data_IF_721786702947
#
_entry.id   IF_721786702947
#
_cell.length_a   1.000
_cell.length_b   1.000
_cell.length_c   1.000
_cell.angle_alpha   90.00
_cell.angle_beta   90.00
_cell.angle_gamma   90.00
#
_symmetry.space_group_name_H-M   'P 1'
#
loop_
_entity.id
_entity.type
_entity.pdbx_description
1 polymer ?
#
# COMPACT_ATOMS: atom_id res chain seq x y z
N UNK A 1 15.72 -11.42 10.22
CA UNK A 1 15.86 -11.20 8.18
C UNK A 1 17.23 -10.87 8.10
N UNK A 2 17.68 -11.65 7.15
CA UNK A 2 19.07 -10.98 6.17
C UNK A 2 18.96 -9.33 5.36
N UNK A 3 19.82 -8.67 5.42
CA UNK A 3 19.48 -7.47 4.86
C UNK A 3 19.22 -7.98 3.40
N UNK A 4 20.22 -8.96 2.64
CA UNK A 4 20.42 -8.62 1.28
C UNK A 4 19.10 -9.77 1.21
N UNK A 5 18.22 -11.02 1.84
CA UNK A 5 17.09 -10.87 1.71
C UNK A 5 16.19 -10.11 1.63
N UNK A 6 16.25 -9.28 2.75
CA UNK A 6 15.33 -7.90 2.19
C UNK A 6 15.58 -7.43 1.39
N UNK A 7 16.29 -6.86 0.85
CA UNK A 7 16.78 -6.21 -0.13
C UNK A 7 16.05 -6.85 -1.90
N UNK A 8 16.12 -8.31 -2.00
CA UNK A 8 15.43 -9.04 -2.68
C UNK A 8 14.09 -8.95 -2.82
N UNK A 9 13.54 -9.42 -1.35
CA UNK A 9 12.25 -9.37 -1.22
C UNK A 9 11.55 -8.15 -1.33
N UNK A 10 11.86 -6.63 -1.37
CA UNK A 10 11.44 -5.45 -1.47
C UNK A 10 11.18 -5.19 -2.96
N UNK A 11 12.39 -6.31 -4.06
CA UNK A 11 12.57 -6.04 -5.33
C UNK A 11 11.82 -6.17 -5.98
N UNK A 12 11.54 -8.04 -5.46
CA UNK A 12 10.46 -8.87 -6.44
C UNK A 12 9.06 -8.40 -6.17
N UNK A 13 8.69 -8.16 -4.72
CA UNK A 13 7.69 -7.47 -4.90
C UNK A 13 7.10 -6.02 -4.82
N UNK A 14 8.09 -5.51 -5.44
CA UNK A 14 8.06 -4.42 -6.20
C UNK A 14 7.88 -2.63 -5.01
N UNK A 15 8.48 -2.75 -4.00
CA UNK A 15 7.88 -1.96 -2.94
C UNK A 15 8.98 -1.24 -2.32
N UNK A 16 9.85 -0.76 -3.64
CA UNK A 16 10.18 0.62 -3.17
C UNK A 16 9.82 2.00 -3.12
N UNK A 17 8.45 1.70 -4.34
CA UNK A 17 7.69 2.82 -3.98
C UNK A 17 6.79 3.12 -2.94
N UNK A 18 6.43 2.00 -2.22
CA UNK A 18 5.54 2.38 -1.02
C UNK A 18 6.76 2.72 0.06
N UNK A 19 7.89 2.14 0.40
CA UNK A 19 8.90 2.95 1.26
C UNK A 19 9.48 4.17 1.30
N UNK A 20 9.30 4.58 0.03
CA UNK A 20 9.66 6.12 -0.69
C UNK A 20 8.78 7.29 -0.30
N UNK A 21 7.46 6.53 -0.78
CA UNK A 21 6.19 7.41 -0.21
C UNK A 21 5.65 7.15 1.16
N UNK A 22 6.22 6.47 2.07
CA UNK A 22 6.03 6.43 3.36
C UNK A 22 7.20 7.13 4.31
N UNK A 23 8.49 7.37 3.32
CA UNK A 23 9.29 7.83 4.16
C UNK A 23 9.22 9.44 3.69
N UNK A 24 8.10 9.85 3.29
CA UNK A 24 7.59 11.48 2.66
C UNK A 24 7.95 11.99 1.69
N UNK A 25 8.89 11.01 0.64
CA UNK A 25 9.37 11.41 -0.33
C UNK A 25 8.28 11.98 -1.50
N UNK A 26 8.55 12.93 -2.51
CA UNK A 26 7.64 13.18 -2.87
C UNK A 26 8.07 13.51 -4.77
N UNK A 27 6.96 14.16 -5.97
CA UNK A 27 7.68 13.70 -7.17
C UNK A 27 8.16 12.31 -7.60
N UNK A 28 7.67 11.40 -7.12
CA UNK A 28 8.16 9.61 -7.51
C UNK A 28 7.63 9.58 -8.61
N UNK A 29 8.95 8.88 -9.50
CA UNK A 29 9.34 8.92 -10.48
C UNK A 29 9.56 7.61 -11.51
N UNK A 30 8.63 6.78 -11.76
CA UNK A 30 9.38 5.62 -12.07
C UNK A 30 10.07 5.87 -14.19
N UNK A 31 11.27 5.35 -13.86
CA UNK A 31 12.13 5.87 -15.19
C UNK A 31 12.58 4.43 -15.89
N UNK A 32 11.52 4.04 -16.54
CA UNK A 32 11.50 2.26 -17.06
C UNK A 32 11.67 1.34 -16.16
N UNK A 33 12.05 0.41 -16.13
CA UNK A 33 12.57 -0.57 -14.98
C UNK A 33 13.77 -0.57 -14.55
N UNK A 34 14.76 0.68 -14.43
CA UNK A 34 15.76 0.44 -13.68
C UNK A 34 15.97 1.28 -12.72
N UNK A 35 15.10 2.40 -12.83
CA UNK A 35 15.33 3.23 -11.47
C UNK A 35 14.29 3.98 -11.51
N UNK A 36 13.92 4.57 -10.01
CA UNK A 36 13.33 5.65 -9.46
C UNK A 36 13.85 7.02 -9.26
N UNK A 37 12.91 7.94 -9.60
CA UNK A 37 13.26 9.43 -8.95
C UNK A 37 12.53 9.59 -8.47
N UNK A 38 12.84 10.41 -7.21
CA UNK A 38 11.97 11.50 -6.08
C UNK A 38 12.60 12.73 -5.29
N UNK A 39 11.96 13.52 -4.66
CA UNK A 39 12.56 14.26 -4.37
C UNK A 39 12.81 14.07 -2.36
N UNK A 40 13.72 14.75 -1.95
CA UNK A 40 13.28 14.49 -0.61
C UNK A 40 12.35 14.78 0.50
N UNK A 41 12.60 14.46 1.25
CA UNK A 41 11.19 14.65 2.23
C UNK A 41 10.87 15.78 2.99
N UNK A 42 11.97 16.55 3.14
CA UNK A 42 12.31 18.29 3.01
C UNK A 42 12.35 19.24 2.31
N UNK A 43 12.81 18.49 0.85
CA UNK A 43 13.35 19.61 -0.25
C UNK A 43 12.55 19.82 -0.52
N UNK A 44 12.76 20.47 -2.01
CA UNK A 44 12.17 21.28 -3.09
C UNK A 44 12.67 20.75 -4.44
N UNK A 45 13.65 20.26 -4.03
CA UNK A 45 14.34 19.26 -5.81
C UNK A 45 13.42 18.11 -5.90
N UNK A 46 12.41 17.90 -7.16
CA UNK A 46 11.75 16.76 -7.54
C UNK A 46 12.33 15.76 -7.70
N UNK A 47 13.49 15.82 -8.17
CA UNK A 47 14.28 14.81 -8.42
C UNK A 47 16.16 14.64 -7.67
N UNK A 48 15.67 14.78 -6.18
CA UNK A 48 16.59 14.88 -5.69
C UNK A 48 17.78 13.35 -5.05
N UNK A 49 16.62 12.57 -5.40
CA UNK A 49 17.17 11.06 -4.99
C UNK A 49 16.78 10.26 -6.28
N UNK A 50 17.86 9.27 -6.70
CA UNK A 50 17.53 8.17 -7.45
C UNK A 50 17.64 7.02 -6.66
N UNK A 51 16.58 6.09 -6.88
CA UNK A 51 16.84 4.67 -6.37
C UNK A 51 16.53 3.72 -7.81
N UNK A 52 18.00 2.84 -7.36
CA UNK A 52 17.89 1.62 -8.52
C UNK A 52 17.81 0.55 -8.45
N UNK A 53 16.73 0.14 -9.39
CA UNK A 53 16.30 -1.30 -9.35
C UNK A 53 17.14 -2.50 -9.42
N UNK A 54 18.59 -2.67 -8.65
CA UNK A 54 19.76 -3.47 -8.45
C UNK A 54 19.14 -4.41 -7.37
N UNK A 55 20.23 -5.44 -7.29
CA UNK A 55 20.04 -6.17 -6.20
C UNK A 55 20.37 -5.52 -4.76
N UNK A 56 20.90 -4.36 -4.75
CA UNK A 56 21.84 -3.66 -3.73
C UNK A 56 20.80 -2.51 -3.27
N UNK A 57 19.69 -2.21 -4.18
CA UNK A 57 18.56 -1.26 -4.30
C UNK A 57 19.67 0.19 -4.27
N UNK A 58 20.85 0.38 -4.95
CA UNK A 58 22.11 1.83 -4.69
C UNK A 58 20.93 2.96 -5.18
N UNK A 59 20.99 3.60 -3.76
CA UNK A 59 20.65 5.10 -3.81
C UNK A 59 21.71 6.02 -4.08
N UNK A 60 21.53 6.95 -4.88
CA UNK A 60 21.80 8.76 -4.56
C UNK A 60 21.02 9.25 -4.52
N UNK A 61 21.54 10.60 -3.63
CA UNK A 61 21.12 11.56 -3.45
C UNK A 61 21.90 13.12 -3.52
N UNK A 62 21.82 13.78 -4.63
CA UNK A 62 22.20 15.00 -5.30
C UNK A 62 22.60 15.58 -4.75
N UNK A 63 21.52 16.53 -3.63
CA UNK A 63 21.15 17.20 -2.77
C UNK A 63 21.79 17.09 -1.29
N UNK A 64 21.90 15.91 -0.83
CA UNK A 64 22.27 15.84 0.72
C UNK A 64 23.16 15.02 0.82
N UNK A 65 24.11 15.50 1.73
CA UNK A 65 25.27 14.16 2.01
C UNK A 65 24.58 13.28 2.95
N UNK A 66 24.32 12.03 2.68
CA UNK A 66 24.34 10.92 3.63
C UNK A 66 24.96 10.12 4.11
N UNK A 67 25.74 10.25 3.81
CA UNK A 67 27.25 9.27 4.52
C UNK A 67 28.06 10.32 5.33
N UNK A 68 28.55 9.90 6.58
CA UNK A 68 30.02 11.05 6.45
C UNK A 68 31.14 11.74 5.94
N UNK A 69 31.52 12.88 6.23
CA UNK A 69 32.28 13.23 5.18
C UNK A 69 33.85 12.23 4.62
N UNK A 70 34.36 11.95 3.88
CA UNK A 70 35.31 11.23 3.56
C UNK A 70 35.07 9.69 3.21
N UNK A 71 33.84 9.08 3.56
CA UNK A 71 33.17 7.94 2.48
C UNK A 71 32.90 8.57 1.26
N UNK A 72 33.46 7.23 0.52
CA UNK A 72 33.54 6.92 -0.99
C UNK A 72 32.35 6.09 -1.30
N UNK A 73 31.93 5.72 -0.63
CA UNK A 73 30.83 3.68 -0.60
C UNK A 73 29.50 4.68 -0.98
N UNK A 74 29.26 4.21 -2.12
CA UNK A 74 28.04 4.02 -2.58
C UNK A 74 26.89 3.67 -1.60
N UNK A 75 25.40 4.85 -1.21
CA UNK A 75 24.75 4.52 -0.44
C UNK A 75 23.42 3.33 -1.16
N UNK A 76 22.70 2.88 -0.23
CA UNK A 76 21.83 2.00 -0.46
C UNK A 76 20.18 2.63 0.03
N UNK A 77 19.24 2.16 0.00
CA UNK A 77 17.82 2.72 0.53
C UNK A 77 17.91 2.67 1.68
N UNK A 78 18.69 1.57 2.60
CA UNK A 78 18.29 1.72 4.25
C UNK A 78 19.23 2.91 4.37
N UNK A 79 20.17 3.44 3.79
CA UNK A 79 21.01 4.39 4.25
C UNK A 79 20.04 5.66 4.21
N UNK A 80 19.51 5.48 3.36
CA UNK A 80 18.04 6.95 2.84
C UNK A 80 17.31 6.68 3.96
N UNK A 81 16.91 5.65 3.89
CA UNK A 81 15.95 5.67 5.61
C UNK A 81 16.63 5.95 6.82
N UNK A 82 17.49 5.88 7.06
CA UNK A 82 18.33 5.69 8.01
C UNK A 82 18.76 7.55 8.38
N UNK A 83 18.85 8.17 7.20
CA UNK A 83 19.40 9.86 7.28
C UNK A 83 17.86 10.37 7.54
N UNK A 84 16.95 9.60 6.43
CA UNK A 84 15.62 10.75 6.86
C UNK A 84 14.70 10.43 8.15
N UNK A 85 14.89 9.40 8.30
CA UNK A 85 14.29 8.93 9.81
C UNK A 85 14.70 9.06 11.33
N UNK A 86 16.52 9.51 10.87
CA UNK A 86 17.48 9.35 11.93
C UNK A 86 17.17 8.24 12.63
N UNK A 87 17.04 6.94 12.18
CA UNK A 87 17.08 5.81 12.47
C UNK A 87 18.50 5.01 12.66
N UNK A 88 18.87 3.66 13.53
CA UNK A 88 19.58 3.30 13.73
C UNK A 88 19.53 1.85 12.77
N UNK A 89 20.51 1.31 12.01
CA UNK A 89 19.99 0.28 11.07
C UNK A 89 19.27 -0.52 11.43
N UNK A 90 18.96 -1.38 12.69
CA UNK A 90 18.34 -2.40 13.17
C UNK A 90 16.48 -1.47 13.09
N UNK A 91 16.39 -0.58 13.55
CA UNK A 91 15.01 0.21 13.60
C UNK A 91 14.75 0.81 12.40
N UNK A 92 15.82 0.83 11.15
CA UNK A 92 15.46 1.52 9.65
C UNK A 92 14.94 -0.20 9.39
N UNK A 93 15.22 -1.38 9.29
CA UNK A 93 14.84 -2.65 8.87
C UNK A 93 13.72 -3.13 9.48
N UNK A 94 13.51 -2.64 10.98
CA UNK A 94 12.39 -2.74 11.27
C UNK A 94 10.81 -2.26 10.85
N UNK A 95 11.33 -0.93 10.79
CA UNK A 95 10.83 0.08 9.84
C UNK A 95 10.24 -0.15 8.54
N UNK A 96 11.35 -0.93 7.82
CA UNK A 96 10.68 -1.32 6.57
C UNK A 96 9.92 -2.53 6.49
N UNK A 97 10.34 -3.23 7.72
CA UNK A 97 9.45 -4.25 8.01
C UNK A 97 8.15 -4.00 8.28
N UNK A 98 7.99 -3.28 8.84
CA UNK A 98 6.50 -2.41 9.21
C UNK A 98 6.06 -1.61 7.85
N UNK A 99 6.82 -1.22 6.97
CA UNK A 99 5.76 -0.73 5.42
C UNK A 99 5.28 -1.88 5.10
N UNK A 100 6.31 -3.04 4.68
CA UNK A 100 6.02 -3.90 3.45
C UNK A 100 5.15 -4.80 4.22
N UNK A 101 4.84 -5.00 5.52
CA UNK A 101 4.15 -5.93 6.00
C UNK A 101 5.17 -7.47 6.28
N UNK A 102 6.35 -7.18 6.80
CA UNK A 102 7.43 -8.48 6.83
C UNK A 102 7.03 -8.52 7.56
N UNK A 103 7.78 -10.40 8.54
CA UNK A 103 8.14 -10.46 9.25
C UNK A 103 9.51 -9.84 9.70
N UNK A 104 9.91 -9.48 10.36
CA UNK A 104 11.41 -9.35 11.10
C UNK A 104 12.70 -10.58 11.66
N UNK A 105 11.28 -11.13 11.77
CA UNK A 105 12.39 -12.46 12.14
C UNK A 105 12.11 -13.96 11.18
N UNK A 106 11.34 -13.58 9.89
CA UNK A 106 11.74 -14.24 8.66
C UNK A 106 13.31 -14.42 8.23
N UNK A 107 13.57 -15.93 8.09
CA UNK A 107 14.45 -16.24 7.23
C UNK A 107 15.24 -16.55 6.07
N UNK A 108 15.70 -16.69 5.30
CA UNK A 108 16.09 -17.33 4.53
C UNK A 108 16.04 -18.79 4.22
N UNK A 109 15.55 -19.62 4.05
CA UNK A 109 16.12 -20.98 3.78
C UNK A 109 17.34 -21.30 3.22
N UNK A 110 19.10 -21.31 3.78
CA UNK A 110 19.83 -21.80 3.42
C UNK A 110 19.73 -23.32 2.57
N UNK A 111 19.62 -23.35 1.29
CA UNK A 111 19.91 -24.72 0.89
C UNK A 111 20.81 -25.17 0.56
N UNK A 112 21.41 -26.72 1.17
CA UNK A 112 22.96 -26.81 1.14
C UNK A 112 23.29 -27.00 -0.60
N UNK A 113 24.69 -27.05 -0.38
CA UNK A 113 25.21 -26.31 -1.68
C UNK A 113 25.01 -27.20 -2.79
N UNK A 114 24.54 -28.92 -2.28
CA UNK A 114 24.54 -29.96 -3.06
C UNK A 114 23.06 -29.99 -3.72
N UNK A 115 22.33 -28.78 -3.65
CA UNK A 115 20.98 -28.67 -4.06
C UNK A 115 21.04 -27.36 -4.81
N UNK A 116 22.09 -26.31 -4.92
CA UNK A 116 22.44 -25.36 -6.17
C UNK A 116 21.48 -25.67 -7.15
N UNK A 117 21.45 -26.40 -7.68
CA UNK A 117 21.12 -27.36 -9.36
C UNK A 117 19.89 -27.40 -9.29
N UNK A 118 19.18 -27.90 -8.15
CA UNK A 118 17.98 -27.55 -8.18
C UNK A 118 17.16 -26.91 -8.04
N UNK A 119 17.94 -25.74 -7.10
CA UNK A 119 17.74 -24.02 -7.39
C UNK A 119 17.11 -23.36 -8.15
N UNK A 120 18.33 -23.62 -9.11
CA UNK A 120 18.61 -23.45 -10.44
C UNK A 120 17.42 -23.36 -11.59
N UNK A 121 17.09 -25.46 -11.28
CA UNK A 121 15.93 -25.94 -11.90
C UNK A 121 14.36 -25.02 -11.21
N UNK A 122 14.68 -25.15 -10.04
CA UNK A 122 13.39 -24.79 -9.27
C UNK A 122 13.21 -22.56 -9.74
N UNK A 123 14.24 -22.41 -9.85
CA UNK A 123 14.38 -20.75 -10.57
C UNK A 123 13.67 -20.97 -12.05
N UNK A 124 13.66 -21.88 -12.76
CA UNK A 124 13.31 -21.68 -13.92
C UNK A 124 12.02 -22.49 -14.32
N UNK A 125 11.89 -23.19 -13.15
CA UNK A 125 10.64 -23.88 -12.86
C UNK A 125 9.44 -22.76 -12.21
N UNK A 126 10.16 -21.77 -11.09
CA UNK A 126 9.34 -20.63 -10.85
C UNK A 126 9.03 -19.48 -12.08
N UNK A 127 9.64 -19.09 -12.51
CA UNK A 127 9.26 -18.46 -13.65
C UNK A 127 7.96 -19.03 -14.25
N UNK A 128 7.43 -19.96 -14.34
CA UNK A 128 6.51 -20.83 -15.03
C UNK A 128 5.25 -20.81 -13.56
N UNK A 129 5.76 -21.16 -12.30
CA UNK A 129 5.13 -21.50 -11.17
C UNK A 129 4.54 -20.11 -10.75
N UNK A 130 5.45 -19.50 -10.70
CA UNK A 130 5.43 -18.04 -10.18
C UNK A 130 4.04 -17.26 -11.19
N UNK A 131 3.59 -17.60 -12.00
CA UNK A 131 2.38 -17.30 -12.41
C UNK A 131 0.89 -17.95 -11.84
N UNK A 132 1.40 -19.16 -11.12
CA UNK A 132 0.54 -19.88 -10.76
C UNK A 132 0.36 -19.27 -8.87
N UNK A 133 1.83 -18.72 -8.35
CA UNK A 133 1.75 -18.68 -6.95
C UNK A 133 1.51 -17.16 -6.46
N UNK A 134 1.36 -16.42 -8.07
CA UNK A 134 0.92 -14.75 -8.05
C UNK A 134 -0.61 -15.06 -7.92
N UNK A 135 -1.57 -16.06 -8.49
CA UNK A 135 -2.94 -16.52 -7.91
C UNK A 135 -3.31 -16.64 -6.80
N UNK A 136 -2.48 -17.12 -5.68
CA UNK A 136 -2.43 -17.84 -4.31
C UNK A 136 -2.91 -16.52 -3.62
N UNK A 137 -4.60 -16.74 -3.16
CA UNK A 137 -4.86 -15.62 -2.02
C UNK A 137 -3.76 -15.68 -0.29
N UNK A 138 -3.92 -14.55 0.24
CA UNK A 138 -3.36 -14.98 1.55
C UNK A 138 -3.58 -15.72 2.24
N UNK A 139 -3.39 -16.69 2.89
CA UNK A 139 -3.53 -17.48 3.92
C UNK A 139 -4.60 -16.68 5.22
N UNK A 140 -5.45 -17.37 5.40
CA UNK A 140 -6.83 -17.24 7.16
C UNK A 140 -5.41 -17.26 8.23
N UNK A 141 -5.90 -16.51 8.97
CA UNK A 141 -5.51 -16.43 10.02
C UNK A 141 -6.47 -16.88 11.32
N UNK A 142 -6.13 -17.44 12.66
CA UNK A 142 -6.86 -17.30 13.99
C UNK A 142 -7.71 -16.46 14.02
N UNK A 143 -9.15 -16.14 13.75
CA UNK A 143 -10.09 -15.15 14.33
C UNK A 143 -9.76 -14.86 16.21
N UNK A 144 -9.36 -16.15 16.72
CA UNK A 144 -8.95 -15.75 18.13
C UNK A 144 -8.01 -14.54 18.22
N UNK A 145 -6.83 -14.40 17.72
CA UNK A 145 -6.16 -12.84 17.88
C UNK A 145 -6.97 -11.71 17.97
N UNK A 146 -8.52 -11.59 17.66
CA UNK A 146 -9.04 -10.53 17.57
C UNK A 146 -9.48 -10.14 19.17
N UNK A 147 -9.21 -11.43 19.77
CA UNK A 147 -9.65 -11.13 21.65
C UNK A 147 -8.75 -10.52 22.27
N UNK A 148 -7.56 -9.96 21.94
CA UNK A 148 -6.41 -9.34 22.57
C UNK A 148 -7.00 -7.63 22.36
N UNK A 149 -7.77 -7.52 21.33
CA UNK A 149 -8.49 -6.14 20.99
C UNK A 149 -9.66 -5.51 21.61
N UNK A 150 -9.99 -4.48 21.97
CA UNK A 150 -11.06 -3.88 22.75
C UNK A 150 -12.16 -3.73 21.51
N UNK A 151 -13.09 -4.39 21.57
CA UNK A 151 -14.23 -4.16 20.28
C UNK A 151 -15.06 -2.94 20.74
N UNK A 152 -14.38 -1.20 20.32
CA UNK A 152 -15.43 -0.40 20.83
C UNK A 152 -14.81 0.03 19.05
N UNK A 153 -15.77 1.32 19.25
CA UNK A 153 -15.65 1.93 18.32
C UNK A 153 -14.82 3.48 18.08
N UNK A 154 -14.26 4.14 17.30
CA UNK A 154 -13.48 4.97 17.95
C UNK A 154 -14.03 6.55 17.54
N UNK A 155 -13.65 7.48 18.22
CA UNK A 155 -14.17 8.80 17.88
C UNK A 155 -13.57 9.59 17.22
N UNK A 156 -12.41 9.53 16.52
CA UNK A 156 -11.24 9.90 15.37
C UNK A 156 -11.61 9.62 14.22
N UNK A 157 -12.18 8.32 14.17
CA UNK A 157 -12.81 7.90 12.84
C UNK A 157 -14.46 8.42 12.74
N UNK A 158 -15.45 8.88 14.18
CA UNK A 158 -16.28 8.93 13.83
C UNK A 158 -16.25 10.65 13.39
N UNK A 159 -15.38 11.33 13.60
CA UNK A 159 -15.35 13.10 13.56
C UNK A 159 -14.73 12.74 12.29
N UNK A 160 -14.41 11.87 11.60
CA UNK A 160 -14.06 11.45 9.96
C UNK A 160 -14.74 11.16 9.29
N UNK A 161 -16.55 11.14 9.88
CA UNK A 161 -17.63 10.93 9.12
C UNK A 161 -17.62 9.10 8.94
N UNK A 162 -17.48 8.57 9.71
CA UNK A 162 -17.27 6.85 10.12
C UNK A 162 -18.25 6.88 10.95
N UNK A 163 -19.84 6.49 10.97
CA UNK A 163 -20.33 6.21 12.23
C UNK A 163 -19.72 5.23 12.96
N UNK A 164 -20.36 4.96 14.61
CA UNK A 164 -20.04 4.09 14.97
C UNK A 164 -20.91 2.62 14.46
N UNK A 165 -22.25 2.41 13.98
CA UNK A 165 -22.38 1.90 13.57
C UNK A 165 -21.57 1.12 12.10
N UNK A 166 -20.99 2.18 11.45
CA UNK A 166 -19.86 1.42 10.06
C UNK A 166 -18.79 0.89 10.34
N UNK A 167 -18.02 1.40 11.61
CA UNK A 167 -16.95 1.13 12.28
C UNK A 167 -17.78 -0.54 13.07
N UNK A 168 -18.19 -0.61 13.78
CA UNK A 168 -19.03 -1.87 14.18
C UNK A 168 -19.00 -2.56 13.13
N UNK A 169 -20.14 -2.78 11.75
CA UNK A 169 -20.14 -3.30 10.78
C UNK A 169 -18.89 -4.00 10.05
N UNK A 170 -17.44 -3.11 10.38
CA UNK A 170 -16.24 -3.25 9.95
C UNK A 170 -15.11 -3.94 10.96
N UNK A 171 -15.81 -4.44 12.10
CA UNK A 171 -15.14 -4.92 13.21
C UNK A 171 -14.15 -3.72 13.77
N UNK A 172 -14.41 -2.95 13.54
CA UNK A 172 -13.04 -1.60 13.98
C UNK A 172 -13.09 -2.20 15.44
N UNK A 173 -11.89 -2.30 16.10
CA UNK A 173 -11.09 -2.19 17.83
C UNK A 173 -10.41 -1.40 17.55
N UNK A 174 -9.92 -1.65 19.41
CA UNK A 174 -8.97 -0.47 19.55
C UNK A 174 -8.09 -1.76 20.24
N UNK A 175 -6.56 -0.98 20.19
CA UNK A 175 -5.23 -1.67 20.90
C UNK A 175 -4.77 -0.49 21.71
N UNK A 176 -5.03 -0.85 23.42
CA UNK A 176 -5.05 0.15 24.28
C UNK A 176 -3.03 0.04 24.29
N UNK A 177 -2.43 -0.84 23.75
CA UNK A 177 -1.05 -1.20 24.20
C UNK A 177 -0.28 -0.38 23.54
N UNK A 178 -0.69 -0.61 21.99
CA UNK A 178 -0.27 0.51 20.72
C UNK A 178 -0.63 1.53 20.58
N UNK A 179 -1.77 1.92 20.90
CA UNK A 179 -2.40 3.04 20.90
C UNK A 179 -3.46 3.07 19.53
N UNK A 180 -3.24 2.17 18.91
CA UNK A 180 -4.11 2.25 17.64
C UNK A 180 -5.19 1.63 17.50
N UNK A 181 -6.54 2.08 16.18
CA UNK A 181 -7.52 1.62 16.32
C UNK A 181 -6.91 0.46 15.30
N UNK A 182 -7.71 -0.62 14.99
CA UNK A 182 -7.46 -1.81 14.69
C UNK A 182 -8.25 -1.99 13.76
N UNK A 183 -8.34 -2.36 12.47
CA UNK A 183 -9.22 -2.80 11.32
C UNK A 183 -8.61 -4.49 10.54
N UNK A 184 -9.68 -5.37 11.42
CA UNK A 184 -9.21 -6.86 10.81
C UNK A 184 -9.73 -6.60 9.05
N UNK A 185 -8.74 -7.11 8.49
CA UNK A 185 -8.99 -7.54 6.81
C UNK A 185 -9.45 -8.70 6.68
N UNK A 186 -10.73 -8.62 5.85
CA UNK A 186 -11.13 -9.98 5.62
C UNK A 186 -11.49 -10.66 4.28
N UNK A 187 -10.88 -11.17 3.87
CA UNK A 187 -11.24 -11.78 2.18
C UNK A 187 -12.48 -11.85 1.86
N UNK A 188 -12.86 -12.08 -0.02
CA UNK A 188 -14.30 -11.84 -0.03
C UNK A 188 -15.18 -12.85 0.28
N UNK A 189 -14.56 -14.16 1.31
CA UNK A 189 -15.59 -15.29 1.65
C UNK A 189 -15.64 -14.97 3.18
N UNK A 190 -15.49 -13.90 3.94
CA UNK A 190 -15.20 -13.31 4.95
C UNK A 190 -14.26 -14.29 5.93
N UNK A 191 -13.24 -14.65 5.88
CA UNK A 191 -12.12 -15.18 6.23
C UNK A 191 -10.72 -14.23 6.74
N UNK A 192 -10.46 -14.09 8.26
CA UNK A 192 -9.54 -13.19 8.28
C UNK A 192 -8.31 -13.28 7.84
N UNK A 193 -7.86 -12.53 7.55
CA UNK A 193 -6.35 -12.58 6.49
C UNK A 193 -5.48 -11.77 6.92
N UNK A 194 -5.74 -10.62 7.73
CA UNK A 194 -4.88 -9.59 8.25
C UNK A 194 -5.32 -8.72 9.06
N UNK A 195 -4.53 -8.15 9.98
CA UNK A 195 -4.76 -7.03 10.99
C UNK A 195 -4.38 -5.88 10.87
N UNK A 196 -4.54 -4.70 10.27
CA UNK A 196 -4.13 -3.08 10.50
C UNK A 196 -4.40 -2.19 11.47
N UNK A 197 -3.50 -1.45 11.88
CA UNK A 197 -3.47 -0.79 12.81
C UNK A 197 -3.21 0.54 12.80
N UNK A 198 -3.95 1.69 12.72
CA UNK A 198 -3.69 3.64 12.57
C UNK A 198 -3.59 3.70 13.95
N UNK A 199 -2.37 4.34 14.03
CA UNK A 199 -2.08 5.04 14.70
C UNK A 199 -3.32 5.81 15.45
N UNK A 200 -3.50 6.30 17.05
CA UNK A 200 -4.12 6.92 17.36
C UNK A 200 -3.46 8.60 17.84
N UNK A 201 -3.23 9.15 16.84
CA UNK A 201 -2.58 10.65 16.86
C UNK A 201 -2.69 11.18 15.87
N UNK A 202 -2.76 12.60 15.87
CA UNK A 202 -3.13 13.44 14.57
C UNK A 202 -1.53 13.09 14.10
N UNK A 203 -1.48 13.52 13.05
CA UNK A 203 0.17 13.32 12.36
C UNK A 203 0.87 13.96 12.40
N UNK A 204 0.53 15.49 12.98
CA UNK A 204 1.62 16.85 13.59
C UNK A 204 2.00 16.42 15.36
N UNK A 205 1.28 15.30 15.70
CA UNK A 205 2.07 14.74 17.04
C UNK A 205 2.73 13.19 16.98
N UNK A 206 3.50 13.38 15.89
CA UNK A 206 3.87 12.22 15.16
C UNK A 206 5.21 12.07 16.14
N UNK A 207 5.68 11.06 16.29
CA UNK A 207 7.43 11.12 16.51
C UNK A 207 8.41 10.96 15.43
N UNK A 208 9.11 10.75 15.42
CA UNK A 208 9.84 10.51 13.90
C UNK A 208 9.97 8.89 13.47
N UNK A 209 9.88 7.98 14.70
CA UNK A 209 9.68 6.65 14.52
C UNK A 209 8.53 5.73 14.14
N UNK A 210 7.58 6.98 14.31
CA UNK A 210 6.14 6.61 14.56
C UNK A 210 5.47 6.45 13.18
N UNK A 211 4.83 4.82 12.87
CA UNK A 211 4.15 4.99 11.45
C UNK A 211 2.32 5.38 11.81
N UNK A 212 2.15 6.02 10.93
CA UNK A 212 0.22 6.08 11.03
C UNK A 212 -0.11 5.09 10.72
N UNK A 213 0.17 3.58 10.07
CA UNK A 213 -0.28 3.21 9.29
C UNK A 213 0.95 1.93 9.81
N UNK A 214 0.09 0.85 10.29
CA UNK A 214 1.22 -0.84 10.48
C UNK A 214 0.38 -1.68 10.16
N UNK A 215 0.82 -2.79 9.61
CA UNK A 215 -0.05 -4.39 9.86
C UNK A 215 0.80 -4.90 11.19
N UNK A 216 -0.40 -5.53 11.68
CA UNK A 216 -0.03 -6.01 13.23
C UNK A 216 0.84 -7.56 13.24
N UNK A 217 0.82 -7.74 12.16
CA UNK A 217 1.29 -9.14 11.76
C UNK A 217 1.80 -9.17 10.58
N UNK A 218 2.43 -10.35 10.22
CA UNK A 218 3.24 -10.08 8.01
C UNK A 218 1.73 -10.17 7.32
N UNK A 219 1.94 -9.51 6.60
CA UNK A 219 0.57 -9.13 5.84
C UNK A 219 1.11 -8.87 3.95
N UNK A 220 0.74 -9.71 2.98
CA UNK A 220 1.22 -9.35 1.79
C UNK A 220 -0.08 -8.01 1.24
N UNK A 221 0.09 -7.44 1.28
CA UNK A 221 -1.07 -6.22 0.63
C UNK A 221 -1.28 -6.75 -0.97
N UNK A 222 -0.15 -6.85 -2.05
CA UNK A 222 -0.48 -7.30 -2.95
C UNK A 222 -1.26 -8.11 -3.46
N UNK A 223 -1.48 -9.54 -2.44
CA UNK A 223 -2.56 -10.16 -2.82
C UNK A 223 -3.74 -9.96 -1.90
N UNK A 224 -4.11 -9.04 -2.15
CA UNK A 224 -5.19 -8.61 -1.11
C UNK A 224 -6.48 -6.94 -1.74
N UNK A 225 -7.52 -7.58 -1.77
CA UNK A 225 -8.52 -6.23 -2.36
C UNK A 225 -9.23 -6.06 -0.67
N UNK A 226 -9.15 -4.67 -0.34
CA UNK A 226 -10.15 -4.82 1.02
C UNK A 226 -11.61 -4.33 0.59
N UNK A 227 -12.52 -4.71 1.63
CA UNK A 227 -13.87 -4.08 1.64
C UNK A 227 -15.06 -5.38 0.61
N UNK A 228 -14.01 -6.20 0.17
CA UNK A 228 -15.42 -7.16 -0.80
C UNK A 228 -16.22 -7.87 0.17
N UNK A 229 -15.91 -8.40 0.56
CA UNK A 229 -16.72 -8.86 1.95
C UNK A 229 -18.34 -8.04 2.76
N UNK A 230 -18.04 -6.93 2.60
CA UNK A 230 -18.91 -6.04 3.23
C UNK A 230 -19.92 -5.30 1.63
N UNK A 231 -19.01 -5.50 0.38
CA UNK A 231 -19.44 -4.20 0.02
C UNK A 231 -19.80 -5.31 -1.67
N UNK A 232 -19.32 -6.03 -2.07
CA UNK A 232 -19.96 -6.82 -2.96
C UNK A 232 -21.39 -7.25 -3.69
N UNK A 233 -22.13 -6.69 -2.63
CA UNK A 233 -23.56 -6.95 -3.35
C UNK A 233 -24.12 -5.53 -3.40
N UNK A 234 -23.24 -4.50 -2.71
CA UNK A 234 -23.40 -2.98 -3.00
C UNK A 234 -23.56 -2.89 -4.95
N UNK A 235 -21.71 -3.47 -4.69
CA UNK A 235 -20.89 -2.89 -6.09
C UNK A 235 -22.00 -3.81 -7.37
N UNK A 236 -22.22 -4.71 -7.26
CA UNK A 236 -23.11 -5.44 -8.11
C UNK A 236 -24.66 -4.77 -8.38
N UNK A 237 -25.31 -4.21 -7.32
CA UNK A 237 -26.44 -3.66 -7.41
C UNK A 237 -26.01 -2.15 -7.78
N UNK A 238 -25.39 -1.26 -7.71
CA UNK A 238 -24.75 0.09 -8.60
C UNK A 238 -24.17 -0.16 -9.62
N UNK A 239 -23.72 -1.20 -9.79
CA UNK A 239 -23.32 -1.58 -11.52
C UNK A 239 -22.14 -1.04 -12.23
N UNK A 240 -21.19 -0.54 -10.91
CA UNK A 240 -20.39 0.04 -10.98
C UNK A 240 -18.67 -0.13 -9.77
N UNK A 241 -17.86 0.15 -10.04
CA UNK A 241 -16.97 -0.37 -8.68
C UNK A 241 -15.81 0.74 -8.40
N UNK A 242 -16.14 1.60 -7.74
CA UNK A 242 -14.91 2.80 -7.49
C UNK A 242 -13.85 1.95 -6.40
N UNK A 243 -12.48 2.21 -6.65
CA UNK A 243 -10.87 1.36 -6.40
C UNK A 243 -10.66 2.78 -5.96
N UNK A 244 -9.93 2.48 -4.47
CA UNK A 244 -9.49 3.57 -3.83
C UNK A 244 -7.95 3.10 -3.08
N UNK A 245 -7.39 4.08 -2.78
CA UNK A 245 -5.54 3.74 -2.14
C UNK A 245 -6.07 2.76 -0.73
N UNK A 246 -6.52 3.60 0.01
CA UNK A 246 -7.03 3.29 1.54
C UNK A 246 -8.41 2.67 1.73
N UNK A 247 -7.89 2.24 3.04
CA UNK A 247 -9.36 1.04 3.56
C UNK A 247 -10.07 2.27 4.00
N UNK A 248 -9.69 3.41 5.14
CA UNK A 248 -10.67 4.66 5.06
C UNK A 248 -11.50 5.03 4.20
N UNK A 249 -11.29 5.17 3.28
CA UNK A 249 -11.85 5.40 1.87
C UNK A 249 -13.27 4.44 1.87
N UNK A 250 -13.12 3.54 1.37
CA UNK A 250 -13.80 2.22 1.48
C UNK A 250 -14.85 2.83 2.43
N UNK A 251 -14.55 2.86 4.07
CA UNK A 251 -15.73 2.60 5.11
C UNK A 251 -16.50 3.98 5.18
N UNK A 252 -15.79 5.38 4.24
CA UNK A 252 -16.42 6.84 4.05
C UNK A 252 -17.07 6.88 3.12
N UNK A 253 -17.36 5.65 2.12
CA UNK A 253 -17.85 5.58 0.93
C UNK A 253 -19.44 4.45 1.20
N UNK A 254 -19.11 3.59 2.32
CA UNK A 254 -19.68 2.52 2.67
C UNK A 254 -20.91 3.43 3.31
N UNK A 255 -19.97 4.11 4.18
CA UNK A 255 -21.35 5.72 5.24
C UNK A 255 -22.51 5.80 4.20
N UNK A 256 -22.19 6.07 3.16
CA UNK A 256 -23.05 6.87 1.63
C UNK A 256 -23.48 6.10 1.29
N UNK A 257 -23.61 4.48 1.51
CA UNK A 257 -24.31 3.84 0.71
C UNK A 257 -23.43 3.70 -0.89
N UNK A 258 -22.27 3.68 -1.03
CA UNK A 258 -21.39 3.25 -2.29
C UNK A 258 -20.44 2.12 -1.77
N UNK A 259 -20.78 0.94 -2.54
CA UNK A 259 -20.24 0.05 -2.49
C UNK A 259 -19.17 0.30 -3.52
N UNK A 260 -17.76 -0.43 -2.76
CA UNK A 260 -16.41 0.15 -3.05
C UNK A 260 -14.74 -1.06 -2.62
N UNK A 261 -13.82 -0.61 -3.17
CA UNK A 261 -12.48 -1.77 -2.70
C UNK A 261 -11.55 -0.60 -2.85
N UNK A 262 -10.31 -0.91 -1.70
CA UNK A 262 -8.79 -0.56 -1.53
C UNK A 262 -7.99 -1.52 -2.02
N UNK A 263 -7.09 -0.82 -2.69
CA UNK A 263 -5.82 -1.46 -3.05
C UNK A 263 -4.70 -1.84 -1.91
N UNK A 264 -5.33 -1.45 -1.09
CA UNK A 264 -3.90 -0.94 0.17
C UNK A 264 -2.63 -0.69 -0.16
N UNK A 265 -2.62 0.94 -1.15
CA UNK A 265 -1.70 1.45 -1.25
C UNK A 265 -1.85 2.30 -3.09
N UNK A 266 -0.94 2.45 -3.44
CA UNK A 266 -0.87 3.72 -4.70
C UNK A 266 -0.66 2.69 -6.02
N UNK A 267 -0.74 1.36 -5.77
CA UNK A 267 -0.27 0.36 -7.16
C UNK A 267 -1.12 -0.79 -7.04
N UNK A 268 -1.87 -0.54 -8.05
CA UNK A 268 -2.19 -2.45 -8.44
C UNK A 268 -1.76 -3.41 -8.94
N UNK A 269 -1.50 -4.12 -8.10
CA UNK A 269 -0.90 -5.83 -8.31
C UNK A 269 -1.98 -6.07 -9.50
N UNK A 270 -1.01 -7.58 -10.18
CA UNK A 270 -1.27 -8.44 -11.27
C UNK A 270 -2.52 -9.29 -10.42
N UNK A 271 -2.16 -9.62 -9.32
CA UNK A 271 -3.01 -10.61 -8.51
C UNK A 271 -4.96 -9.29 -7.87
N UNK A 272 -4.55 -8.28 -7.51
CA UNK A 272 -5.44 -7.34 -7.50
C UNK A 272 -6.41 -6.94 -8.86
N UNK A 273 -5.75 -6.72 -9.73
CA UNK A 273 -6.09 -6.50 -10.98
C UNK A 273 -7.17 -8.39 -11.83
N UNK A 274 -6.44 -8.90 -11.21
CA UNK A 274 -7.44 -10.26 -11.46
C UNK A 274 -8.78 -10.56 -10.94
N UNK A 275 -8.44 -10.18 -9.84
CA UNK A 275 -9.47 -10.43 -8.91
C UNK A 275 -10.65 -9.09 -9.14
N UNK A 276 -10.76 -7.89 -9.09
CA UNK A 276 -11.39 -6.90 -9.14
C UNK A 276 -11.84 -7.15 -11.07
N UNK A 277 -11.18 -7.30 -12.09
CA UNK A 277 -11.75 -8.16 -13.40
C UNK A 277 -13.40 -8.92 -12.97
N UNK A 278 -12.40 -10.07 -11.92
CA UNK A 278 -13.71 -11.25 -11.73
C UNK A 278 -15.51 -10.33 -11.20
N UNK A 279 -15.18 -9.11 -10.90
CA UNK A 279 -16.32 -8.45 -10.56
C UNK A 279 -17.59 -8.15 -11.45
N UNK A 280 -16.62 -8.16 -13.19
CA UNK A 280 -17.52 -8.06 -14.24
C UNK A 280 -18.31 -6.93 -14.43
N UNK A 281 -18.01 -5.31 -13.40
CA UNK A 281 -18.48 -4.44 -13.76
C UNK A 281 -17.67 -2.88 -14.00
N UNK A 282 -17.99 -2.38 -14.73
CA UNK A 282 -17.23 -1.33 -14.65
C UNK A 282 -15.86 -0.55 -13.37
N UNK A 283 -15.01 -0.61 -13.78
CA UNK A 283 -14.01 -0.07 -12.56
C UNK A 283 -13.60 1.22 -12.35
N UNK A 284 -13.55 2.36 -11.79
CA UNK A 284 -13.61 3.49 -11.80
C UNK A 284 -12.08 3.84 -10.43
N UNK A 285 -11.07 4.07 -10.61
CA UNK A 285 -9.61 4.08 -10.29
C UNK A 285 -9.56 5.44 -9.35
N UNK A 286 -10.26 6.30 -8.09
CA UNK A 286 -10.33 7.03 -7.65
C UNK A 286 -9.01 7.00 -6.55
N UNK A 287 -7.91 7.44 -6.88
CA UNK A 287 -7.02 7.17 -6.24
C UNK A 287 -6.75 8.97 -5.45
N UNK A 288 -5.43 9.38 -4.63
CA UNK A 288 -5.51 10.43 -4.14
C UNK A 288 -4.88 11.51 -4.92
N UNK A 289 -5.60 12.62 -4.29
CA UNK A 289 -4.93 14.18 -5.53
C UNK A 289 -3.63 14.13 -5.77
N UNK A 290 -2.16 13.52 -4.69
CA UNK A 290 -0.99 13.33 -5.40
C UNK A 290 -0.50 12.55 -6.31
N UNK A 291 -1.47 11.88 -6.86
CA UNK A 291 -1.63 10.85 -8.08
C UNK A 291 -1.63 11.68 -9.34
N UNK A 292 -0.60 11.97 -10.40
CA UNK A 292 -0.58 12.25 -11.25
C UNK A 292 -1.58 11.76 -12.46
N UNK A 293 -2.04 12.58 -13.68
CA UNK A 293 -2.52 11.47 -14.54
C UNK A 293 -1.75 10.76 -15.21
N UNK A 294 -0.43 10.15 -15.47
CA UNK A 294 0.19 9.70 -16.00
C UNK A 294 -0.08 8.15 -15.43
N UNK A 295 0.18 8.67 -13.79
CA UNK A 295 0.57 7.05 -12.62
C UNK A 295 -1.20 6.51 -12.45
N UNK A 296 -1.96 7.35 -12.97
CA UNK A 296 -3.57 6.99 -12.71
C UNK A 296 -3.68 6.02 -14.35
N UNK A 297 -3.14 6.61 -15.20
CA UNK A 297 -3.30 6.09 -16.53
C UNK A 297 -2.15 4.68 -16.42
N UNK A 298 -1.68 4.37 -15.97
CA UNK A 298 -0.53 3.31 -16.09
C UNK A 298 -1.08 1.94 -15.43
N UNK A 299 -1.64 2.78 -14.37
CA UNK A 299 -2.71 2.06 -13.08
C UNK A 299 -4.11 0.91 -14.02
N UNK A 300 -4.81 2.20 -14.88
CA UNK A 300 -6.05 1.76 -15.68
C UNK A 300 -5.06 0.54 -16.80
N UNK A 301 -4.30 0.48 -17.21
CA UNK A 301 -3.68 -0.22 -18.50
C UNK A 301 -3.17 -1.64 -17.92
N UNK A 302 -3.33 -1.77 -16.75
CA UNK A 302 -2.99 -3.70 -16.22
C UNK A 302 -4.12 -4.15 -16.64
N UNK A 303 -5.15 -3.48 -16.95
CA UNK A 303 -6.28 -4.24 -17.12
C UNK A 303 -6.65 -4.59 -18.46
N UNK A 304 -7.49 -5.83 -18.84
CA UNK A 304 -7.60 -5.88 -20.34
C UNK A 304 -8.45 -4.69 -20.89
N UNK A 305 -8.08 -5.05 -22.38
CA UNK A 305 -8.71 -3.81 -22.91
C UNK A 305 -10.38 -4.22 -23.21
N UNK A 306 -10.96 -4.87 -22.86
CA UNK A 306 -12.31 -5.41 -22.80
C UNK A 306 -13.34 -5.16 -21.49
N UNK A 307 -11.71 -4.87 -20.58
CA UNK A 307 -12.76 -4.65 -19.32
C UNK A 307 -12.31 -2.97 -18.87
N UNK A 308 -13.60 -2.04 -18.89
CA UNK A 308 -14.28 -1.25 -19.00
C UNK A 308 -13.98 -0.43 -17.74
N UNK A 309 -12.48 0.63 -17.70
CA UNK A 309 -12.13 0.84 -16.65
C UNK A 309 -11.66 2.39 -16.90
N UNK A 310 -12.37 3.20 -16.25
CA UNK A 310 -12.23 4.63 -15.94
C UNK A 310 -11.79 5.55 -14.73
N UNK A 311 -11.06 6.15 -14.81
CA UNK A 311 -10.22 7.09 -13.78
C UNK A 311 -10.91 8.65 -13.05
N UNK A 312 -10.62 8.49 -11.85
CA UNK A 312 -10.98 10.14 -11.45
C UNK A 312 -9.84 10.77 -11.38
N UNK A 313 -10.28 12.33 -11.94
CA UNK A 313 -9.14 12.94 -12.03
C UNK A 313 -9.78 14.15 -11.60
N UNK A 314 -8.73 14.71 -10.68
CA UNK A 314 -9.42 16.33 -9.96
C UNK A 314 -8.73 17.28 -10.94
N UNK A 315 -9.46 17.95 -12.01
CA UNK A 315 -9.37 18.81 -12.74
C UNK A 315 -9.70 20.51 -12.36
N UNK A 316 -10.78 20.43 -11.25
CA UNK A 316 -11.12 21.67 -10.80
C UNK A 316 -10.75 21.61 -9.39
N UNK A 317 -9.47 21.55 -9.32
CA UNK A 317 -8.27 21.65 -7.88
C UNK A 317 -9.64 21.91 -6.44
N UNK A 318 -10.54 20.58 -6.50
CA UNK A 318 -10.83 21.09 -5.15
C UNK A 318 -10.85 19.87 -4.06
N UNK A 319 -9.59 19.04 -4.18
CA UNK A 319 -8.89 18.45 -3.05
C UNK A 319 -7.75 18.84 -2.74
N UNK A 320 -7.45 18.66 -1.53
CA UNK A 320 -6.65 19.19 -1.13
C UNK A 320 -5.17 18.15 -1.84
N UNK A 321 -3.97 18.38 -1.32
CA UNK A 321 -2.68 17.24 -1.08
C UNK A 321 -3.22 16.24 -0.02
N UNK A 322 -2.62 15.12 -0.86
CA UNK A 322 -3.32 13.98 -0.21
C UNK A 322 -5.09 13.39 0.34
N UNK A 323 -5.81 13.99 0.06
CA UNK A 323 -7.02 14.48 0.11
C UNK A 323 -7.50 13.09 -0.74
N UNK A 324 -7.85 12.16 -0.39
CA UNK A 324 -9.29 10.94 -1.15
C UNK A 324 -10.38 11.78 -1.54
N UNK A 325 -10.53 11.29 -2.89
CA UNK A 325 -11.72 11.96 -3.50
C UNK A 325 -13.42 11.71 -2.46
N UNK A 326 -13.16 11.20 -1.64
CA UNK A 326 -14.11 10.89 -0.71
C UNK A 326 -14.32 11.20 0.37
N UNK A 327 -12.99 11.39 0.98
CA UNK A 327 -13.22 12.63 2.08
C UNK A 327 -14.17 13.30 2.76
N UNK A 328 -14.61 13.89 1.95
CA UNK A 328 -15.43 14.86 1.55
C UNK A 328 -16.76 14.64 0.42
N UNK A 329 -17.81 14.12 1.24
CA UNK A 329 -18.93 13.90 0.31
C UNK A 329 -19.37 15.14 -1.33
N UNK A 330 -19.41 16.01 -0.70
CA UNK A 330 -19.76 17.09 -1.55
C UNK A 330 -19.01 17.01 -2.62
N UNK A 331 -17.88 17.36 -2.46
CA UNK A 331 -16.40 16.59 -3.23
C UNK A 331 -16.71 15.32 -4.57
N UNK A 332 -16.67 14.33 -3.58
CA UNK A 332 -17.32 12.97 -3.86
C UNK A 332 -18.16 13.43 -5.12
N UNK A 333 -19.88 13.75 -5.01
CA UNK A 333 -20.36 13.79 -5.72
C UNK A 333 -20.19 14.66 -6.76
N UNK A 334 -19.83 15.71 -6.88
CA UNK A 334 -19.28 16.16 -7.61
C UNK A 334 -18.01 15.93 -8.69
N UNK A 335 -16.85 15.05 -8.39
CA UNK A 335 -15.61 14.38 -9.33
C UNK A 335 -16.41 13.31 -9.54
N UNK A 336 -17.06 12.40 -9.03
CA UNK A 336 -17.76 10.99 -9.94
C UNK A 336 -19.06 11.61 -10.91
N UNK A 337 -19.37 13.08 -10.85
CA UNK A 337 -20.18 13.06 -11.93
C UNK A 337 -19.51 13.90 -13.13
N UNK A 338 -18.85 14.69 -13.16
CA UNK A 338 -17.65 15.43 -13.87
C UNK A 338 -16.54 15.25 -13.98
N UNK A 339 -15.65 14.78 -13.57
CA UNK A 339 -14.13 14.55 -13.37
C UNK A 339 -13.75 12.58 -13.64
N UNK A 340 -14.50 11.95 -14.13
CA UNK A 340 -14.37 10.71 -14.51
C UNK A 340 -13.85 10.38 -16.29
N UNK A 341 -12.97 10.02 -16.14
CA UNK A 341 -11.82 9.84 -17.79
C UNK A 341 -12.15 8.34 -17.98
N UNK A 342 -11.72 8.12 -19.53
CA UNK A 342 -11.49 7.01 -20.22
C UNK A 342 -10.23 6.75 -20.47
N UNK A 343 -9.38 5.75 -20.74
CA UNK A 343 -8.65 5.76 -21.48
C UNK A 343 -8.47 5.59 -22.55
N UNK A 344 -9.59 5.31 -23.55
CA UNK A 344 -9.86 4.56 -24.20
C UNK A 344 -11.51 5.13 -24.89
#
# INVERSE_FOLDING_TARGET
>A
MDVQFLKQKILEEERVVDIIEELGCHHIRRNNTEYITCGNPDGDNPAAITVYLNTNLTCINYTRQILPSGQTRATDLLDIIMWAKELNFFRAIQWVCGVCGYDYYEEEEELPPSLEWLHFITKMTKESAAEEEDNTPVKPIDESILNYYLQVGNKMWEDDGISLQTQAEFSVMYDPYSNRIILPLYDAVGSLVGIKGRLMKKEEDFEEWEQKYIYMQSFNKSKYVFGLDKTLDMIVRQGYCPIFEGEKSVLIAYEHGVGSVAVCGCKISKYQANVLTRLNVPLIICFDKDKTEQDVKNETAKFMESMPVSYMLDKDDLLREKESPVDEWTKWRHLIKNNIYKLR
#
